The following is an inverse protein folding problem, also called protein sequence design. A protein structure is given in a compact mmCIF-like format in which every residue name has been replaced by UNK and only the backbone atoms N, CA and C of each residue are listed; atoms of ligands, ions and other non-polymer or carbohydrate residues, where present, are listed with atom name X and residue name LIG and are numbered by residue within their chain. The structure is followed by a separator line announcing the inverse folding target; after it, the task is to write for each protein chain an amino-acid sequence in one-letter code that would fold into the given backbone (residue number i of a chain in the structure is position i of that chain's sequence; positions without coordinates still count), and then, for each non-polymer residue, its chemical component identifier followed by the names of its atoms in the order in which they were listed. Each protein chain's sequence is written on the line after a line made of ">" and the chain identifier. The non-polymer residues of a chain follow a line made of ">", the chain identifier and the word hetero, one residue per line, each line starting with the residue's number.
data_IF_982888208088
#
_entry.id   IF_982888208088
#
_cell.length_a   1.000
_cell.length_b   1.000
_cell.length_c   1.000
_cell.angle_alpha   90.00
_cell.angle_beta   90.00
_cell.angle_gamma   90.00
#
_symmetry.space_group_name_H-M   'P 1'
#
loop_
_entity.id
_entity.type
_entity.pdbx_description
1 polymer ?
#
# COMPACT_ATOMS: atom_id res chain seq x y z
N UNK A 1 13.10 9.68 -54.93
CA UNK A 1 11.59 10.15 -53.97
C UNK A 1 11.31 9.68 -53.12
N UNK A 2 10.90 9.61 -52.08
CA UNK A 2 10.54 8.18 -50.77
C UNK A 2 11.43 7.26 -50.14
N UNK A 3 12.51 7.59 -49.37
CA UNK A 3 12.93 6.38 -48.74
C UNK A 3 13.51 6.79 -47.08
N UNK A 4 13.68 8.35 -47.37
CA UNK A 4 13.59 9.36 -45.91
C UNK A 4 12.49 9.29 -45.04
N UNK A 5 11.39 9.21 -45.66
CA UNK A 5 10.43 9.54 -45.20
C UNK A 5 9.69 8.64 -43.73
N UNK A 6 9.92 7.46 -44.05
CA UNK A 6 9.28 6.26 -42.87
C UNK A 6 9.87 6.28 -41.57
N UNK A 7 11.36 6.76 -41.97
CA UNK A 7 12.41 6.69 -40.10
C UNK A 7 12.21 7.91 -39.71
N UNK A 8 12.01 8.89 -40.32
CA UNK A 8 11.41 10.39 -39.59
C UNK A 8 10.17 10.13 -38.61
N UNK A 9 9.57 9.43 -39.24
CA UNK A 9 7.85 9.07 -38.40
C UNK A 9 8.26 8.27 -37.26
N UNK A 10 8.39 7.04 -37.35
CA UNK A 10 9.00 6.29 -36.06
C UNK A 10 9.83 6.57 -35.42
N UNK A 11 10.97 8.22 -35.44
CA UNK A 11 11.33 8.91 -34.64
C UNK A 11 10.23 9.42 -33.55
N UNK A 12 9.66 9.99 -34.41
CA UNK A 12 8.35 10.94 -33.68
C UNK A 12 7.43 10.19 -32.57
N UNK A 13 6.92 8.90 -33.13
CA UNK A 13 6.31 8.00 -32.34
C UNK A 13 7.07 7.40 -31.16
N UNK A 14 8.46 7.56 -30.85
CA UNK A 14 9.12 7.09 -29.98
C UNK A 14 9.11 8.27 -29.07
N UNK A 15 9.37 9.71 -29.55
CA UNK A 15 9.51 10.77 -28.68
C UNK A 15 8.30 11.05 -28.14
N UNK A 16 7.19 10.48 -28.48
CA UNK A 16 5.93 10.76 -27.36
C UNK A 16 5.52 9.63 -26.33
N UNK A 17 6.17 8.85 -26.10
CA UNK A 17 6.61 7.99 -25.05
C UNK A 17 6.84 9.26 -23.59
N UNK A 18 5.58 9.95 -23.41
CA UNK A 18 5.39 10.34 -21.93
C UNK A 18 6.10 9.95 -21.44
N UNK A 19 6.59 11.00 -20.07
CA UNK A 19 7.20 10.38 -19.03
C UNK A 19 6.11 10.30 -18.18
N UNK A 20 5.40 8.37 -17.48
CA UNK A 20 4.73 8.00 -17.44
C UNK A 20 5.55 8.42 -15.85
N UNK A 21 5.64 9.57 -15.11
CA UNK A 21 5.60 9.44 -13.26
C UNK A 21 4.69 8.44 -13.02
N UNK A 22 5.53 7.58 -12.41
CA UNK A 22 4.74 6.37 -11.37
C UNK A 22 4.60 7.40 -10.51
N UNK A 23 3.17 7.94 -10.34
CA UNK A 23 2.49 8.44 -9.81
C UNK A 23 2.55 7.38 -8.06
N UNK A 24 3.27 8.05 -6.86
CA UNK A 24 3.20 7.40 -5.81
C UNK A 24 2.55 7.19 -4.81
N UNK A 25 1.84 6.66 -5.51
CA UNK A 25 0.65 6.30 -4.58
C UNK A 25 0.91 6.09 -3.23
N UNK A 26 1.18 7.13 -1.96
CA UNK A 26 1.10 6.84 -0.87
C UNK A 26 -0.55 6.63 -0.01
N UNK A 27 -1.22 5.65 0.00
CA UNK A 27 -2.34 4.91 0.73
C UNK A 27 -1.66 5.06 2.16
N UNK A 28 -2.76 5.69 3.28
CA UNK A 28 -2.80 6.08 4.39
C UNK A 28 -3.97 5.38 4.61
N UNK A 29 -3.17 4.06 5.89
CA UNK A 29 -3.63 3.36 6.22
C UNK A 29 -3.94 3.11 7.75
N UNK A 30 -5.11 2.88 8.77
CA UNK A 30 -4.93 3.28 10.15
C UNK A 30 -5.00 1.40 10.41
N UNK A 31 -4.36 1.18 11.53
CA UNK A 31 -4.11 -0.12 11.40
C UNK A 31 -5.08 -0.03 12.91
N UNK A 32 -5.82 -0.72 13.65
CA UNK A 32 -6.30 -0.82 15.08
C UNK A 32 -6.70 -1.86 15.46
N UNK A 33 -5.54 -2.66 16.55
CA UNK A 33 -5.93 -4.00 17.25
C UNK A 33 -7.20 -3.41 18.29
N UNK A 34 -8.14 -4.73 18.22
CA UNK A 34 -8.64 -5.13 19.26
C UNK A 34 -8.41 -6.19 20.37
N UNK A 35 -8.70 -5.46 21.61
CA UNK A 35 -8.43 -5.83 22.73
C UNK A 35 -9.46 -7.64 23.08
N UNK A 36 -10.51 -7.50 22.86
CA UNK A 36 -11.73 -8.23 23.45
C UNK A 36 -11.80 -9.29 22.32
N UNK A 37 -11.43 -9.22 20.98
CA UNK A 37 -11.76 -9.80 19.60
C UNK A 37 -10.02 -9.80 19.01
N UNK A 38 -9.90 -10.71 18.79
CA UNK A 38 -8.07 -11.11 18.22
C UNK A 38 -8.18 -10.76 16.71
N UNK A 39 -8.44 -9.24 16.28
CA UNK A 39 -8.25 -8.83 15.17
C UNK A 39 -7.80 -7.79 15.50
N UNK A 40 -7.18 -7.13 13.91
CA UNK A 40 -6.96 -6.31 13.36
C UNK A 40 -8.05 -5.31 12.30
N UNK A 41 -8.78 -4.11 12.48
CA UNK A 41 -9.17 -3.92 11.75
C UNK A 41 -8.08 -2.79 10.68
N UNK A 42 -8.23 -3.01 9.69
CA UNK A 42 -7.74 -1.88 8.91
C UNK A 42 -8.28 -1.00 8.10
N UNK A 43 -8.51 0.46 8.30
CA UNK A 43 -9.15 1.65 7.38
C UNK A 43 -8.28 2.52 6.75
N UNK A 44 -9.30 2.80 5.78
CA UNK A 44 -8.65 3.89 4.86
C UNK A 44 -8.63 5.12 5.70
N UNK A 45 -7.57 5.46 5.82
CA UNK A 45 -7.52 6.95 7.30
C UNK A 45 -8.09 8.31 6.54
N UNK A 46 -8.27 8.14 4.89
CA UNK A 46 -8.89 9.37 4.38
C UNK A 46 -10.44 9.11 4.14
N UNK A 47 -11.02 8.42 3.77
CA UNK A 47 -12.26 7.67 3.66
C UNK A 47 -13.15 7.44 4.80
N UNK A 48 -12.24 7.22 6.25
CA UNK A 48 -13.06 6.32 7.31
C UNK A 48 -13.30 4.77 6.85
N UNK A 49 -13.10 4.19 5.81
CA UNK A 49 -14.26 2.85 5.27
C UNK A 49 -13.00 2.23 6.03
N UNK A 50 -13.55 0.61 6.02
CA UNK A 50 -12.77 -0.50 6.83
C UNK A 50 -12.15 -1.35 4.94
N UNK A 51 -11.34 -1.24 5.15
CA UNK A 51 -10.29 -1.62 4.19
C UNK A 51 -10.41 -3.23 3.91
N UNK A 52 -10.22 -3.72 5.14
CA UNK A 52 -10.28 -5.31 5.74
C UNK A 52 -9.92 -5.30 7.31
N UNK A 53 -10.24 -6.66 7.68
CA UNK A 53 -9.97 -7.38 8.90
C UNK A 53 -8.88 -8.57 9.29
N UNK A 54 -7.96 -8.55 9.75
CA UNK A 54 -7.55 -9.27 9.67
C UNK A 54 -7.33 -10.03 11.50
N UNK A 55 -7.55 -11.33 10.67
CA UNK A 55 -7.83 -12.28 12.62
C UNK A 55 -5.93 -12.63 12.77
N UNK A 56 -6.48 -12.72 14.25
CA UNK A 56 -4.88 -12.76 14.87
C UNK A 56 -5.52 -14.10 16.04
N UNK A 57 -4.47 -14.36 17.02
CA UNK A 57 -4.31 -15.32 17.51
C UNK A 57 -4.80 -14.92 19.46
N UNK A 58 -4.39 -13.48 19.45
CA UNK A 58 -4.47 -13.38 20.62
C UNK A 58 -4.60 -11.65 20.93
N UNK A 59 -4.77 -10.66 21.67
CA UNK A 59 -4.29 -9.12 21.57
C UNK A 59 -3.14 -8.74 21.29
N UNK A 60 -2.91 -7.79 20.68
CA UNK A 60 -1.81 -7.63 20.22
C UNK A 60 -1.58 -5.98 20.50
N UNK A 61 -0.16 -5.77 20.56
CA UNK A 61 0.21 -4.02 20.30
C UNK A 61 0.83 -3.99 18.83
N UNK A 62 0.61 -2.78 18.16
CA UNK A 62 1.11 -2.59 17.05
C UNK A 62 2.59 -1.37 17.17
N UNK A 63 3.08 -1.70 16.13
CA UNK A 63 4.44 -1.48 16.01
C UNK A 63 4.65 -1.04 14.41
N UNK A 64 4.87 0.13 14.05
CA UNK A 64 5.45 0.65 13.06
C UNK A 64 6.71 0.10 12.39
N UNK A 65 6.91 -0.09 11.25
CA UNK A 65 8.71 0.31 10.72
C UNK A 65 8.88 1.64 10.27
N UNK A 66 10.50 1.89 10.67
CA UNK A 66 10.53 3.17 10.22
C UNK A 66 10.43 3.53 8.84
N UNK A 67 10.26 2.87 7.90
CA UNK A 67 9.84 3.58 6.37
C UNK A 67 8.58 3.69 6.82
N UNK A 68 7.78 3.16 7.39
CA UNK A 68 5.80 3.32 7.43
C UNK A 68 5.52 2.02 6.89
N UNK A 69 6.02 1.32 6.25
CA UNK A 69 5.66 0.16 5.18
C UNK A 69 5.18 -1.03 5.48
N UNK A 70 5.70 -1.55 6.86
CA UNK A 70 5.07 -2.45 7.56
C UNK A 70 4.61 -2.52 8.68
N UNK A 71 3.62 -2.79 9.14
CA UNK A 71 2.92 -2.98 11.04
C UNK A 71 3.19 -4.55 11.30
N UNK A 72 4.03 -4.39 12.54
CA UNK A 72 4.21 -5.74 13.42
C UNK A 72 3.10 -5.72 14.41
N UNK A 73 2.22 -6.76 14.57
CA UNK A 73 1.28 -6.68 15.40
C UNK A 73 2.06 -8.17 16.20
N UNK A 74 2.77 -7.89 17.66
CA UNK A 74 3.13 -8.79 18.08
C UNK A 74 2.65 -8.73 19.68
N UNK A 75 2.03 -10.29 19.79
CA UNK A 75 0.97 -10.75 20.45
C UNK A 75 1.77 -11.42 21.51
N UNK A 76 1.34 -11.31 22.28
CA UNK A 76 1.16 -11.90 23.92
C UNK A 76 0.65 -13.34 23.71
N UNK A 77 1.48 -13.93 24.54
CA UNK A 77 0.39 -15.40 25.13
C UNK A 77 -0.84 -15.01 25.63
N UNK A 78 -1.90 -16.18 25.09
CA UNK A 78 -3.09 -15.70 25.07
C UNK A 78 -3.42 -16.30 26.76
N UNK A 79 -4.27 -15.42 27.09
CA UNK A 79 -4.14 -15.52 28.84
C UNK A 79 -3.01 -15.45 29.46
N UNK A 80 -1.84 -14.54 29.58
CA UNK A 80 -1.02 -14.11 30.32
C UNK A 80 -1.50 -12.40 30.32
N UNK A 81 -2.20 -12.29 31.36
CA UNK A 81 -2.16 -11.29 31.68
C UNK A 81 -2.14 -10.77 33.12
#
# INVERSE_FOLDING_TARGET
>A
MKLASATAVALILCASAGTVFAEEVTAWRLFVSDREEPKVTVIDAVKGATLDTLPIKAPASLYRSESGRTVFAVQGDAGAF
#
